data_IF_009212831189
#
_entry.id   IF_009212831189
#
_cell.length_a   1.000
_cell.length_b   1.000
_cell.length_c   1.000
_cell.angle_alpha   90.00
_cell.angle_beta   90.00
_cell.angle_gamma   90.00
#
_symmetry.space_group_name_H-M   'P 1'
#
loop_
_entity.id
_entity.type
_entity.pdbx_description
1 polymer ?
#
# COMPACT_ATOMS: atom_id res chain seq x y z
N UNK A 1 -20.58 15.22 2.46
CA UNK A 1 -19.86 15.00 3.25
C UNK A 1 -19.31 16.53 4.14
N UNK A 2 -19.13 16.33 5.99
CA UNK A 2 -18.57 17.65 6.53
C UNK A 2 -17.45 17.78 6.18
N UNK A 3 -16.40 18.67 5.87
CA UNK A 3 -15.12 18.65 5.62
C UNK A 3 -14.45 18.72 7.30
N UNK A 4 -15.14 17.73 8.52
CA UNK A 4 -14.74 16.79 9.84
C UNK A 4 -14.03 15.74 9.07
N UNK A 5 -14.05 14.97 8.37
CA UNK A 5 -13.96 13.45 7.91
C UNK A 5 -13.10 13.25 7.14
N UNK A 6 -12.90 14.10 6.89
CA UNK A 6 -11.38 14.33 5.90
C UNK A 6 -10.27 14.84 6.06
N UNK A 7 -10.17 15.73 6.99
CA UNK A 7 -9.49 16.23 7.73
C UNK A 7 -9.01 15.52 9.53
N UNK A 8 -9.33 14.49 9.62
CA UNK A 8 -9.33 13.44 10.31
C UNK A 8 -8.37 12.16 9.86
N UNK A 9 -9.07 11.90 8.46
CA UNK A 9 -8.50 11.10 7.60
C UNK A 9 -6.51 11.12 7.30
N UNK A 10 -6.56 12.77 6.99
CA UNK A 10 -5.36 13.35 6.97
C UNK A 10 -4.73 13.46 8.05
N UNK A 11 -4.71 14.08 9.02
CA UNK A 11 -4.34 13.59 10.58
C UNK A 11 -3.74 12.11 10.61
N UNK A 12 -4.69 11.18 10.75
CA UNK A 12 -4.60 9.92 11.19
C UNK A 12 -3.25 9.28 9.42
N UNK A 13 -3.63 9.62 8.37
CA UNK A 13 -1.91 9.92 7.16
C UNK A 13 -0.82 10.16 8.02
N UNK A 14 -0.97 11.32 8.03
CA UNK A 14 0.04 12.31 8.41
C UNK A 14 1.21 11.59 9.56
N UNK A 15 0.31 11.39 10.18
CA UNK A 15 0.43 10.93 11.78
C UNK A 15 1.72 9.48 11.65
N UNK A 16 1.57 8.73 10.53
CA UNK A 16 2.41 7.65 9.98
C UNK A 16 3.38 8.02 8.80
N UNK A 17 3.18 9.21 8.17
CA UNK A 17 4.90 9.43 7.74
C UNK A 17 5.90 10.24 8.40
N UNK A 18 6.97 9.58 8.17
CA UNK A 18 7.91 9.81 8.93
C UNK A 18 9.05 10.09 7.93
N UNK A 19 8.56 11.02 7.31
CA UNK A 19 9.94 11.63 6.16
C UNK A 19 10.44 10.19 4.97
N UNK A 20 11.27 10.66 3.80
CA UNK A 20 11.69 10.13 3.17
C UNK A 20 10.36 10.03 2.09
N UNK A 21 10.07 9.09 0.97
CA UNK A 21 8.56 8.89 -0.64
C UNK A 21 8.00 7.70 0.59
N UNK A 22 6.95 8.18 0.82
CA UNK A 22 5.42 7.99 0.80
C UNK A 22 4.50 7.80 -0.25
N UNK A 23 3.99 6.64 -0.57
CA UNK A 23 2.44 6.43 -1.36
C UNK A 23 1.43 6.06 -0.16
N UNK A 24 0.21 7.15 -0.23
CA UNK A 24 -0.74 7.32 0.32
C UNK A 24 -2.33 6.85 -0.84
N UNK A 25 -2.40 5.48 -0.95
CA UNK A 25 -3.75 5.05 -1.53
C UNK A 25 -5.14 5.34 -0.37
N UNK A 26 -5.67 6.52 -1.16
CA UNK A 26 -6.49 7.25 -0.67
C UNK A 26 -7.37 6.86 -2.01
N UNK A 27 -8.75 5.99 -2.20
CA UNK A 27 -9.36 5.75 -3.21
C UNK A 27 -10.92 7.03 -3.03
N UNK A 28 -10.78 8.22 -3.98
CA UNK A 28 -11.86 9.20 -3.57
C UNK A 28 -11.19 10.15 -3.10
N UNK A 29 -10.59 10.44 -3.01
CA UNK A 29 -9.19 11.98 -2.27
C UNK A 29 -9.71 12.94 -3.13
N UNK A 30 -10.34 14.20 -2.63
CA UNK A 30 -10.64 15.67 -3.27
C UNK A 30 -9.09 16.12 -3.13
N UNK A 31 -9.76 17.41 -3.59
CA UNK A 31 -8.78 18.70 -3.16
C UNK A 31 -8.62 19.23 -2.11
N UNK A 32 -9.93 19.15 -1.13
CA UNK A 32 -10.10 19.35 0.59
C UNK A 32 -9.10 18.14 1.40
N UNK A 33 -9.22 17.17 1.27
CA UNK A 33 -8.60 15.83 1.31
C UNK A 33 -7.13 16.48 1.23
N UNK A 34 -6.38 16.86 -0.22
CA UNK A 34 -4.95 17.27 0.01
C UNK A 34 -4.31 18.62 0.61
N UNK A 35 -5.86 20.02 0.51
CA UNK A 35 -5.18 20.70 1.17
C UNK A 35 -5.50 20.69 3.18
N UNK A 36 -5.72 19.72 3.29
CA UNK A 36 -5.83 19.45 4.76
C UNK A 36 -4.13 18.81 5.33
N UNK A 37 -4.22 17.69 4.23
CA UNK A 37 -2.84 17.08 4.41
C UNK A 37 -1.36 17.64 4.12
N UNK A 38 -1.59 19.23 3.50
CA UNK A 38 -0.62 19.58 2.98
C UNK A 38 -0.18 20.97 4.82
N UNK A 39 -1.44 21.23 5.51
CA UNK A 39 -1.71 21.68 6.74
C UNK A 39 -0.99 20.58 8.23
N UNK A 40 -1.30 19.24 8.11
CA UNK A 40 -1.05 18.22 8.67
C UNK A 40 0.46 17.93 8.78
N UNK A 41 0.66 17.93 7.68
CA UNK A 41 2.49 17.92 7.34
C UNK A 41 3.33 18.86 7.82
N UNK A 42 4.05 19.53 8.65
CA UNK A 42 4.67 20.60 8.56
C UNK A 42 6.19 20.23 7.49
N UNK A 43 5.80 22.28 6.85
CA UNK A 43 6.61 22.53 5.97
C UNK A 43 6.48 21.83 4.35
N UNK A 44 5.22 21.00 4.39
CA UNK A 44 4.92 20.32 3.04
C UNK A 44 4.68 21.69 1.98
N UNK A 45 4.29 21.48 0.89
CA UNK A 45 3.57 21.75 0.21
C UNK A 45 2.96 20.93 -1.11
N UNK A 46 2.05 21.47 -2.00
CA UNK A 46 1.19 20.57 -2.94
C UNK A 46 2.18 20.94 -3.91
N UNK A 47 2.96 20.13 -4.51
CA UNK A 47 3.68 20.67 -5.99
C UNK A 47 3.34 19.79 -7.21
N UNK A 48 3.65 20.80 -8.37
CA UNK A 48 3.44 19.61 -9.96
C UNK A 48 4.62 19.59 -10.26
N UNK A 49 5.81 20.22 -9.60
CA UNK A 49 7.50 20.44 -10.69
C UNK A 49 8.08 20.45 -9.39
N UNK A 50 9.32 19.69 -9.24
CA UNK A 50 10.40 20.13 -8.36
C UNK A 50 10.47 21.53 -8.25
N UNK A 51 10.88 21.78 -6.97
CA UNK A 51 11.24 23.49 -6.36
C UNK A 51 11.96 23.21 -5.58
N UNK A 52 13.03 23.83 -5.79
CA UNK A 52 14.42 23.94 -4.38
C UNK A 52 13.53 24.60 -3.47
N UNK A 53 14.36 24.29 -1.78
CA UNK A 53 13.58 24.53 -0.55
C UNK A 53 12.45 24.11 -0.25
N UNK A 54 11.77 22.97 -0.76
CA UNK A 54 10.92 22.83 -0.63
C UNK A 54 11.07 21.44 0.36
N UNK A 55 10.21 21.31 1.61
CA UNK A 55 11.34 20.45 2.70
C UNK A 55 10.60 18.94 2.50
N UNK A 56 9.11 19.07 2.15
CA UNK A 56 8.11 17.95 1.67
C UNK A 56 7.13 18.03 0.71
N UNK A 57 7.23 17.01 -0.43
CA UNK A 57 6.29 17.61 -1.52
C UNK A 57 5.46 16.92 -1.34
N UNK A 58 3.98 17.31 -2.08
CA UNK A 58 2.53 16.40 -1.92
C UNK A 58 2.45 16.35 -3.32
N UNK A 59 2.12 15.08 -4.06
CA UNK A 59 2.15 15.10 -5.39
C UNK A 59 0.73 14.72 -5.39
N UNK A 60 -0.08 14.45 -6.74
CA UNK A 60 -0.87 12.92 -7.15
C UNK A 60 -0.66 12.55 -8.11
N UNK A 61 -0.40 10.91 -8.29
CA UNK A 61 -0.59 10.07 -9.70
C UNK A 61 -1.65 10.21 -10.53
N UNK A 62 -0.80 10.52 -12.06
CA UNK A 62 0.29 10.08 -12.00
C UNK A 62 1.21 11.70 -12.39
N UNK A 63 2.53 11.89 -11.47
CA UNK A 63 3.27 12.42 -11.40
C UNK A 63 4.54 12.59 -12.12
N UNK A 64 5.36 13.96 -12.51
CA UNK A 64 6.26 14.20 -13.58
C UNK A 64 7.44 13.88 -12.36
N UNK A 65 8.74 13.36 -13.57
CA UNK A 65 9.17 12.49 -13.11
C UNK A 65 10.59 12.98 -12.16
N UNK A 66 10.49 14.24 -12.89
CA UNK A 66 11.51 15.42 -12.14
C UNK A 66 11.19 15.18 -10.19
N UNK A 67 10.12 15.31 -10.25
CA UNK A 67 9.51 15.34 -8.50
C UNK A 67 10.49 13.69 -7.89
N UNK A 68 11.25 12.83 -8.73
CA UNK A 68 11.47 11.54 -7.73
C UNK A 68 12.41 11.99 -7.55
N UNK A 69 13.42 12.68 -7.76
CA UNK A 69 14.58 13.35 -7.10
C UNK A 69 14.21 13.81 -5.66
N UNK A 70 13.08 14.30 -5.29
CA UNK A 70 12.97 14.98 -3.61
C UNK A 70 13.03 13.56 -2.94
N UNK A 71 13.72 14.30 -1.65
CA UNK A 71 13.69 13.16 -0.73
C UNK A 71 12.94 12.79 -0.01
N UNK A 72 12.24 13.90 0.27
CA UNK A 72 11.07 13.81 0.78
C UNK A 72 9.57 13.69 -0.08
N UNK A 73 8.72 13.10 -0.87
CA UNK A 73 7.94 12.96 -1.11
C UNK A 73 6.43 12.27 -1.11
N UNK A 74 5.40 12.58 -0.57
CA UNK A 74 4.08 11.82 -0.28
C UNK A 74 3.52 12.11 -2.03
N UNK A 75 3.09 10.93 -2.14
CA UNK A 75 2.53 10.50 -4.01
C UNK A 75 0.69 9.77 -3.09
N UNK A 76 -0.39 11.16 -3.62
CA UNK A 76 -1.71 10.48 -3.33
C UNK A 76 -2.26 10.28 -4.25
N UNK A 77 -2.60 8.88 -4.19
CA UNK A 77 -3.73 7.77 -5.38
C UNK A 77 -4.63 7.55 -4.90
N UNK A 78 -5.20 6.83 -6.16
CA UNK A 78 -6.55 6.16 -5.78
C UNK A 78 -6.59 4.78 -6.02
N UNK A 79 -5.47 4.18 -6.59
CA UNK A 79 -4.86 2.72 -6.32
C UNK A 79 -3.21 2.80 -6.39
N UNK A 80 -2.95 2.04 -6.06
CA UNK A 80 -1.22 1.31 -6.14
C UNK A 80 -0.94 1.00 -7.78
N UNK A 81 0.56 0.44 -7.73
CA UNK A 81 1.21 0.05 -9.17
C UNK A 81 2.23 -0.67 -8.42
N UNK A 82 2.66 -1.65 -8.72
CA UNK A 82 3.85 -2.74 -8.81
C UNK A 82 4.99 -1.34 -8.98
N UNK A 83 5.00 -0.09 -9.86
CA UNK A 83 6.04 0.30 -10.18
C UNK A 83 6.23 1.26 -9.08
N UNK A 84 4.87 2.06 -8.56
CA UNK A 84 5.13 3.14 -7.11
C UNK A 84 5.35 2.28 -6.60
N UNK A 85 4.65 1.08 -6.03
CA UNK A 85 5.37 0.70 -4.59
C UNK A 85 6.73 0.15 -4.52
N UNK A 86 8.06 0.01 -5.53
CA UNK A 86 9.40 -0.06 -5.49
C UNK A 86 9.56 0.91 -5.58
N UNK A 87 9.27 2.44 -5.47
CA UNK A 87 9.88 3.69 -6.11
C UNK A 87 9.99 4.06 -4.97
N UNK A 88 9.04 4.07 -3.30
CA UNK A 88 8.71 4.48 -2.21
C UNK A 88 9.63 4.04 -1.33
N UNK A 89 9.31 4.58 -0.24
CA UNK A 89 9.87 3.63 0.81
C UNK A 89 8.88 3.20 1.91
N UNK A 90 7.56 4.10 1.66
CA UNK A 90 6.35 3.63 2.21
C UNK A 90 5.33 3.50 1.47
N UNK A 91 4.53 2.80 1.76
CA UNK A 91 3.14 2.69 1.39
C UNK A 91 1.82 2.07 2.15
N UNK A 92 1.59 3.37 2.24
CA UNK A 92 0.02 3.28 3.22
C UNK A 92 -1.29 3.01 2.58
N UNK A 93 -2.13 2.29 2.60
CA UNK A 93 -3.38 1.64 1.92
C UNK A 93 -4.68 2.19 2.54
N UNK A 94 -5.61 2.92 2.40
CA UNK A 94 -6.89 2.86 2.86
C UNK A 94 -8.04 2.53 1.89
N UNK A 95 -8.49 1.16 1.87
CA UNK A 95 -9.07 0.50 1.14
C UNK A 95 -10.30 1.60 0.87
N UNK A 96 -10.93 1.19 -0.54
CA UNK A 96 -12.01 1.88 -0.47
C UNK A 96 -13.60 1.49 0.52
N UNK A 97 -12.99 0.06 0.12
CA UNK A 97 -14.55 -0.18 1.67
C UNK A 97 -14.15 -0.05 2.75
N UNK A 98 -12.85 -0.15 2.95
CA UNK A 98 -12.63 0.53 4.75
C UNK A 98 -13.45 1.65 4.87
N UNK A 99 -12.87 2.70 4.13
CA UNK A 99 -12.83 4.07 4.29
C UNK A 99 -14.92 4.42 4.21
N UNK A 100 -15.57 3.32 3.60
CA UNK A 100 -16.98 2.80 3.32
C UNK A 100 -17.51 3.25 4.95
N UNK A 101 -16.59 1.67 5.07
CA UNK A 101 -17.11 0.78 6.66
C UNK A 101 -16.94 2.49 7.93
N UNK A 102 -15.64 2.99 7.56
CA UNK A 102 -15.18 4.09 8.37
C UNK A 102 -16.13 5.43 8.48
N UNK A 103 -17.14 5.72 7.64
CA UNK A 103 -18.14 6.72 7.37
C UNK A 103 -16.87 7.85 6.58
N UNK A 104 -16.24 7.69 6.20
CA UNK A 104 -15.63 8.23 5.33
C UNK A 104 -15.60 8.43 4.02
N UNK A 105 -15.81 7.54 2.94
CA UNK A 105 -16.92 7.66 2.03
C UNK A 105 -17.95 7.01 2.23
N UNK A 106 -19.34 7.30 1.10
CA UNK A 106 -20.35 7.15 0.98
C UNK A 106 -20.65 5.72 0.12
N UNK A 107 -21.85 5.06 0.30
CA UNK A 107 -22.08 3.90 -0.41
C UNK A 107 -22.66 4.74 -1.98
N UNK A 108 -22.40 4.11 -2.90
CA UNK A 108 -22.82 4.94 -4.19
C UNK A 108 -23.55 3.62 -5.23
N UNK A 109 -24.20 4.10 -6.24
CA UNK A 109 -25.06 3.46 -6.89
C UNK A 109 -24.85 2.46 -8.15
N UNK A 110 -24.60 1.31 -8.09
CA UNK A 110 -24.35 0.88 -9.86
C UNK A 110 -25.11 0.65 -10.44
N UNK A 111 -25.35 1.23 -12.07
CA UNK A 111 -26.54 0.43 -12.62
C UNK A 111 -25.68 0.10 -13.90
N UNK A 112 -25.66 -1.44 -14.27
CA UNK A 112 -25.39 -2.46 -15.51
C UNK A 112 -26.26 -2.05 -16.42
N UNK A 113 -26.35 -1.73 -17.60
CA UNK A 113 -26.89 -1.71 -18.96
C UNK A 113 -26.16 -2.69 -20.16
N UNK A 114 -27.17 -3.44 -20.53
CA UNK A 114 -26.76 -4.08 -21.90
C UNK A 114 -27.10 -3.27 -23.22
N UNK A 115 -26.30 -3.60 -24.18
CA UNK A 115 -26.06 -2.35 -25.56
C UNK A 115 -25.35 -3.33 -26.02
N UNK A 116 -26.13 -3.82 -27.45
CA UNK A 116 -25.43 -4.80 -28.27
C UNK A 116 -24.85 -4.17 -29.62
N UNK A 117 -24.04 -2.56 -29.04
CA UNK A 117 -23.18 -2.39 -29.80
C UNK A 117 -22.15 -1.94 -29.94
N UNK A 118 -20.94 -2.35 -30.89
CA UNK A 118 -19.61 -2.30 -30.00
C UNK A 118 -19.02 -1.02 -30.02
N UNK A 119 -18.07 -0.74 -29.31
CA UNK A 119 -17.08 0.23 -29.39
C UNK A 119 -17.10 1.33 -29.81
N UNK A 120 -16.08 0.73 -31.24
CA UNK A 120 -15.65 0.91 -32.17
C UNK A 120 -16.35 2.07 -32.85
N UNK A 121 -17.93 1.83 -33.32
CA UNK A 121 -18.68 2.06 -34.09
C UNK A 121 -19.83 3.13 -33.02
N UNK A 122 -20.40 4.28 -33.88
CA UNK A 122 -20.86 5.08 -33.18
C UNK A 122 -22.55 4.74 -33.30
N UNK A 123 -22.75 4.58 -31.59
CA UNK A 123 -24.00 4.15 -31.74
C UNK A 123 -24.89 5.49 -31.32
N UNK A 124 -26.13 5.12 -32.36
CA UNK A 124 -27.48 5.99 -32.18
C UNK A 124 -27.65 6.03 -30.90
N UNK A 125 -28.34 4.34 -29.99
CA UNK A 125 -29.13 4.27 -29.25
C UNK A 125 -28.21 4.83 -27.93
N UNK A 126 -26.61 4.71 -27.91
CA UNK A 126 -25.48 4.52 -26.82
C UNK A 126 -26.20 6.08 -26.41
N UNK A 127 -25.97 7.10 -27.40
CA UNK A 127 -25.79 8.28 -27.23
C UNK A 127 -26.95 9.08 -27.21
N UNK A 128 -28.38 8.28 -27.60
CA UNK A 128 -29.44 9.07 -27.07
C UNK A 128 -29.67 8.57 -25.59
N UNK A 129 -29.22 7.04 -25.25
CA UNK A 129 -29.21 7.11 -23.90
C UNK A 129 -28.54 7.88 -22.59
N UNK A 130 -27.97 7.82 -23.29
CA UNK A 130 -26.15 8.91 -22.51
C UNK A 130 -27.10 10.47 -22.07
N UNK A 131 -27.68 10.89 -23.07
CA UNK A 131 -28.26 12.25 -23.25
C UNK A 131 -29.21 12.36 -22.14
N UNK A 132 -30.39 11.33 -22.46
CA UNK A 132 -31.25 10.89 -21.60
C UNK A 132 -30.95 11.00 -20.16
N UNK A 133 -30.12 10.84 -19.45
CA UNK A 133 -29.41 11.03 -18.21
C UNK A 133 -29.20 12.31 -17.50
N UNK A 134 -29.13 13.79 -17.97
CA UNK A 134 -29.20 14.58 -18.10
C UNK A 134 -27.75 14.90 -17.66
N UNK A 135 -27.30 15.59 -16.77
CA UNK A 135 -26.39 16.39 -15.81
C UNK A 135 -25.35 15.24 -15.39
N UNK A 136 -24.27 14.47 -16.85
CA UNK A 136 -23.56 13.37 -16.60
C UNK A 136 -22.28 13.72 -17.14
N UNK A 137 -21.42 13.13 -16.39
CA UNK A 137 -19.80 12.77 -16.90
C UNK A 137 -19.82 11.33 -17.54
N UNK A 138 -19.40 11.51 -19.02
CA UNK A 138 -18.92 10.51 -19.36
C UNK A 138 -17.58 10.24 -20.08
N UNK A 139 -17.75 8.58 -20.01
CA UNK A 139 -15.73 7.96 -20.89
C UNK A 139 -16.64 7.47 -21.66
N UNK A 140 -16.66 8.32 -23.03
CA UNK A 140 -17.48 7.93 -23.96
C UNK A 140 -16.78 6.57 -24.69
N UNK A 141 -17.21 5.93 -25.62
CA UNK A 141 -17.18 4.55 -26.16
C UNK A 141 -16.01 5.01 -27.32
N UNK A 142 -16.15 6.00 -28.00
CA UNK A 142 -14.90 6.02 -28.90
C UNK A 142 -14.80 7.37 -29.06
N UNK A 143 -13.87 8.22 -29.93
CA UNK A 143 -13.73 9.34 -30.05
C UNK A 143 -14.78 10.12 -30.49
N UNK A 144 -15.57 9.51 -32.22
CA UNK A 144 -16.75 10.50 -32.65
C UNK A 144 -17.68 10.30 -31.42
N UNK A 145 -18.38 9.86 -31.13
CA UNK A 145 -18.93 9.71 -30.01
C UNK A 145 -18.88 10.94 -28.99
N UNK A 146 -17.55 10.80 -28.14
CA UNK A 146 -17.05 12.05 -28.11
C UNK A 146 -17.46 13.31 -28.43
N UNK A 147 -17.38 13.23 -29.72
CA UNK A 147 -17.55 14.88 -30.68
C UNK A 147 -18.91 14.93 -30.47
N UNK A 148 -19.78 13.99 -30.60
CA UNK A 148 -21.47 13.91 -30.79
C UNK A 148 -21.77 14.71 -29.34
N UNK A 149 -21.50 13.93 -28.01
CA UNK A 149 -21.74 13.81 -26.74
C UNK A 149 -21.30 15.32 -26.12
N UNK A 150 -20.43 16.07 -26.49
CA UNK A 150 -19.36 17.45 -25.59
C UNK A 150 -20.53 18.44 -25.82
N UNK A 151 -21.23 18.58 -26.29
CA UNK A 151 -22.28 19.45 -26.39
C UNK A 151 -22.82 19.88 -25.64
N UNK A 152 -23.49 18.61 -24.34
CA UNK A 152 -24.66 18.35 -23.82
C UNK A 152 -23.86 17.56 -22.59
N UNK A 153 -22.93 16.98 -22.98
CA UNK A 153 -22.47 16.46 -21.37
C UNK A 153 -21.17 16.75 -21.16
N UNK A 154 -20.66 16.36 -19.61
CA UNK A 154 -19.23 16.37 -19.71
C UNK A 154 -18.37 15.58 -20.16
N UNK A 155 -17.44 15.55 -21.19
CA UNK A 155 -16.65 14.34 -21.91
C UNK A 155 -15.87 14.01 -20.96
N UNK A 156 -15.53 13.01 -20.33
CA UNK A 156 -14.41 12.79 -19.76
C UNK A 156 -12.95 12.39 -20.93
N UNK A 157 -11.83 13.09 -21.03
CA UNK A 157 -11.11 12.38 -22.33
C UNK A 157 -9.83 11.82 -21.69
N UNK A 158 -9.29 13.12 -20.20
CA UNK A 158 -8.50 11.83 -19.35
C UNK A 158 -9.01 11.17 -18.57
N UNK A 159 -8.66 10.18 -18.13
CA UNK A 159 -8.84 9.89 -16.83
C UNK A 159 -8.38 9.54 -15.41
N UNK A 160 -7.18 10.55 -15.91
CA UNK A 160 -6.69 10.76 -14.71
C UNK A 160 -7.29 11.88 -13.90
N UNK A 161 -7.83 12.73 -14.70
CA UNK A 161 -8.17 14.22 -14.13
C UNK A 161 -10.12 14.28 -13.78
N UNK A 162 -10.69 13.00 -14.12
CA UNK A 162 -11.74 12.43 -13.38
C UNK A 162 -11.91 13.24 -12.01
N UNK A 163 -12.47 14.04 -11.67
CA UNK A 163 -13.54 14.81 -10.61
C UNK A 163 -14.53 14.18 -10.42
N UNK A 164 -14.51 14.49 -8.57
CA UNK A 164 -15.92 13.52 -8.22
C UNK A 164 -16.91 14.63 -9.06
N UNK A 165 -18.31 13.49 -9.38
CA UNK A 165 -19.28 13.73 -9.64
C UNK A 165 -20.12 13.06 -9.14
N UNK A 166 -21.84 13.18 -9.57
CA UNK A 166 -22.80 12.93 -9.27
C UNK A 166 -23.58 11.70 -9.99
N UNK A 167 -23.12 11.73 -10.93
CA UNK A 167 -23.69 10.57 -12.32
C UNK A 167 -22.33 10.12 -13.17
N UNK A 168 -21.88 9.23 -13.83
CA UNK A 168 -20.97 8.88 -14.28
C UNK A 168 -20.80 7.67 -14.94
N UNK A 169 -21.26 8.12 -16.77
CA UNK A 169 -20.85 6.72 -17.33
C UNK A 169 -19.88 6.05 -18.23
N UNK A 170 -19.79 4.86 -18.32
CA UNK A 170 -18.52 4.10 -18.71
C UNK A 170 -19.46 3.79 -19.80
N UNK A 171 -19.02 4.25 -20.80
CA UNK A 171 -19.73 3.23 -22.11
C UNK A 171 -18.68 2.59 -22.79
N UNK A 172 -17.94 1.95 -22.45
CA UNK A 172 -16.91 1.18 -22.54
C UNK A 172 -15.89 0.42 -22.25
N UNK A 173 -15.43 -1.25 -22.58
CA UNK A 173 -14.47 -1.91 -21.16
C UNK A 173 -13.39 -0.85 -20.96
N UNK A 174 -13.25 -0.92 -19.61
CA UNK A 174 -11.60 -0.32 -19.50
C UNK A 174 -11.01 -1.32 -18.83
N UNK A 175 -9.76 -0.98 -18.74
CA UNK A 175 -8.92 -1.85 -17.66
C UNK A 175 -8.98 -2.19 -16.41
N UNK A 176 -8.55 -2.85 -15.51
CA UNK A 176 -8.69 -2.52 -14.05
C UNK A 176 -8.19 -1.46 -13.49
N UNK A 177 -7.30 -0.62 -13.63
CA UNK A 177 -6.30 0.51 -12.74
C UNK A 177 -7.26 1.72 -14.10
N UNK A 178 -7.81 1.59 -15.04
CA UNK A 178 -8.75 2.74 -15.33
C UNK A 178 -9.85 2.97 -14.86
N UNK A 179 -10.53 1.70 -14.35
CA UNK A 179 -11.76 1.38 -13.47
C UNK A 179 -11.66 2.04 -12.35
N UNK A 180 -10.65 1.91 -11.88
CA UNK A 180 -10.54 2.29 -10.39
C UNK A 180 -10.39 3.42 -10.21
N UNK A 181 -9.67 4.29 -11.27
CA UNK A 181 -9.35 5.64 -11.41
C UNK A 181 -11.10 6.08 -11.13
N UNK A 182 -11.92 5.54 -12.29
CA UNK A 182 -13.21 6.24 -12.86
C UNK A 182 -13.94 6.21 -11.57
N UNK A 183 -13.71 4.80 -10.91
CA UNK A 183 -15.18 4.36 -9.99
C UNK A 183 -14.72 5.71 -8.99
N UNK A 184 -13.55 6.50 -8.56
CA UNK A 184 -12.85 7.23 -7.68
C UNK A 184 -13.84 8.23 -7.26
N UNK A 185 -14.24 8.24 -8.60
CA UNK A 185 -14.91 9.51 -8.61
C UNK A 185 -16.70 9.54 -8.23
N UNK A 186 -17.48 8.83 -8.03
CA UNK A 186 -18.60 8.53 -7.71
C UNK A 186 -18.76 7.70 -6.02
N UNK A 187 -17.41 7.56 -5.33
CA UNK A 187 -17.03 7.43 -3.81
C UNK A 187 -18.23 8.12 -2.98
N UNK A 188 -17.98 9.45 -3.36
CA UNK A 188 -18.73 10.15 -2.69
C UNK A 188 -20.85 10.15 -2.54
N UNK A 189 -20.89 8.81 -3.31
CA UNK A 189 -22.48 8.73 -2.95
C UNK A 189 -22.79 8.96 -4.38
N UNK A 190 -22.64 8.88 -5.32
CA UNK A 190 -22.72 9.65 -6.58
C UNK A 190 -23.26 7.79 -7.56
N UNK A 191 -23.75 7.82 -8.84
CA UNK A 191 -24.03 6.85 -9.38
C UNK A 191 -23.13 6.88 -10.83
N UNK A 192 -22.79 5.23 -10.26
CA UNK A 192 -22.05 4.83 -11.47
C UNK A 192 -23.25 3.45 -12.41
N UNK A 193 -23.12 4.31 -14.49
CA UNK A 193 -23.81 3.70 -15.20
C UNK A 193 -22.69 3.23 -16.08
N UNK A 194 -22.69 1.93 -16.07
CA UNK A 194 -21.79 0.94 -16.69
C UNK A 194 -22.69 0.73 -18.49
N UNK A 195 -22.20 0.81 -19.21
CA UNK A 195 -22.70 0.21 -20.53
C UNK A 195 -21.83 -0.34 -21.37
N UNK A 196 -20.47 -0.61 -20.97
CA UNK A 196 -19.19 -1.24 -21.04
C UNK A 196 -19.10 -2.42 -20.81
N UNK A 197 -19.95 -3.12 -19.86
CA UNK A 197 -20.42 -4.28 -19.23
C UNK A 197 -18.90 -4.60 -18.67
N UNK A 198 -18.35 -3.76 -17.58
CA UNK A 198 -17.36 -3.34 -16.72
C UNK A 198 -17.91 -3.78 -14.90
N UNK A 199 -18.64 -5.30 -15.06
CA UNK A 199 -19.65 -5.39 -13.62
C UNK A 199 -19.02 -6.43 -13.20
N UNK A 200 -17.99 -7.24 -13.45
CA UNK A 200 -17.24 -7.92 -13.05
C UNK A 200 -15.96 -7.06 -12.03
N UNK A 201 -15.67 -6.10 -12.22
CA UNK A 201 -14.79 -4.92 -11.75
C UNK A 201 -15.37 -4.82 -10.17
N UNK A 202 -16.45 -4.84 -10.28
CA UNK A 202 -16.94 -4.05 -9.09
C UNK A 202 -17.54 -5.29 -7.81
N UNK A 203 -16.29 -6.45 -7.98
CA UNK A 203 -15.92 -7.29 -6.82
C UNK A 203 -15.17 -6.30 -6.13
N UNK A 204 -15.19 -6.52 -4.74
CA UNK A 204 -14.96 -5.84 -3.55
C UNK A 204 -13.18 -6.56 -3.28
N UNK A 205 -13.04 -8.13 -3.74
CA UNK A 205 -11.68 -8.28 -3.79
C UNK A 205 -10.55 -7.86 -5.27
N UNK A 206 -11.54 -7.53 -6.36
CA UNK A 206 -10.85 -7.25 -7.33
C UNK A 206 -10.69 -5.44 -7.30
N UNK A 207 -11.22 -4.99 -6.36
CA UNK A 207 -10.85 -3.57 -6.15
C UNK A 207 -10.01 -3.41 -5.39
N UNK A 208 -10.13 -3.91 -3.99
CA UNK A 208 -9.13 -3.97 -2.92
C UNK A 208 -7.57 -4.48 -3.39
N UNK A 209 -7.73 -5.75 -4.60
CA UNK A 209 -6.12 -5.72 -4.71
C UNK A 209 -5.69 -5.20 -6.00
N UNK A 210 -6.65 -4.16 -6.90
CA UNK A 210 -6.41 -2.60 -7.76
C UNK A 210 -5.56 -1.79 -6.55
N UNK A 211 -6.56 -1.29 -5.76
CA UNK A 211 -6.12 -0.46 -4.94
C UNK A 211 -4.59 -0.69 -4.16
N UNK A 212 -4.18 -2.24 -4.06
CA UNK A 212 -3.39 -2.77 -3.60
C UNK A 212 -1.98 -2.94 -4.22
N UNK A 213 -2.39 -2.29 -5.27
CA UNK A 213 -1.44 -2.70 -6.72
C UNK A 213 -0.91 -3.77 -7.16
N UNK A 214 -1.53 -4.88 -7.16
CA UNK A 214 -1.65 -6.40 -7.66
C UNK A 214 -2.01 -6.26 -9.17
N UNK A 215 -1.94 -5.12 -10.05
CA UNK A 215 -2.52 -5.41 -11.17
C UNK A 215 -1.08 -4.45 -12.00
N UNK A 216 -1.04 -4.40 -12.84
CA UNK A 216 -0.02 -3.29 -13.90
C UNK A 216 -0.92 -2.72 -14.85
N UNK A 217 -0.20 -1.23 -14.98
CA UNK A 217 -1.48 -0.62 -15.76
C UNK A 217 -1.37 -1.22 -16.98
N UNK A 218 -1.90 -0.81 -17.90
CA UNK A 218 -2.33 -1.94 -19.62
C UNK A 218 -2.56 -0.13 -19.99
N UNK A 219 -2.01 -0.06 -21.79
CA UNK A 219 -2.59 1.18 -22.50
C UNK A 219 -3.95 0.50 -22.64
N UNK A 220 -5.32 1.15 -22.47
CA UNK A 220 -6.42 0.63 -23.01
C UNK A 220 -6.44 1.28 -24.58
N UNK A 221 -6.67 0.85 -25.35
CA UNK A 221 -6.62 1.61 -26.77
C UNK A 221 -8.02 2.19 -26.77
N UNK A 222 -7.53 4.12 -27.27
CA UNK A 222 -8.75 4.36 -27.82
C UNK A 222 -9.36 4.13 -28.99
N UNK A 223 -10.58 3.88 -29.50
CA UNK A 223 -11.27 3.44 -30.79
C UNK A 223 -11.54 4.62 -31.07
N UNK A 224 -10.84 4.66 -32.24
CA UNK A 224 -10.91 5.69 -33.67
C UNK A 224 -12.50 5.41 -33.79
N UNK A 225 -13.77 6.04 -33.61
CA UNK A 225 -14.96 5.55 -34.26
C UNK A 225 -14.90 5.47 -35.63
N UNK A 226 -15.43 4.22 -36.48
CA UNK A 226 -16.02 3.86 -37.36
C UNK A 226 -17.19 3.16 -37.90
N UNK A 227 -18.02 3.89 -38.64
CA UNK A 227 -19.25 3.65 -39.19
C UNK A 227 -20.49 3.86 -38.19
N UNK A 228 -21.82 4.20 -38.77
CA UNK A 228 -22.43 4.32 -37.73
C UNK A 228 -23.77 2.38 -37.35
N UNK A 229 -23.81 2.97 -36.56
CA UNK A 229 -25.39 1.82 -36.03
C UNK A 229 -26.32 2.50 -35.44
N UNK A 230 -26.96 2.39 -36.88
CA UNK A 230 -28.49 3.31 -36.45
C UNK A 230 -29.57 1.92 -36.47
N UNK A 231 -29.28 1.15 -35.97
CA UNK A 231 -30.11 0.01 -35.78
C UNK A 231 -31.05 0.34 -34.61
N UNK A 232 -32.25 -0.09 -34.07
CA UNK A 232 -33.35 0.37 -33.05
C UNK A 232 -32.76 -0.73 -32.31
N UNK A 233 -31.55 -0.14 -31.44
CA UNK A 233 -31.50 -1.46 -30.02
C UNK A 233 -31.52 -0.73 -28.63
N UNK A 234 -32.03 -1.78 -28.01
CA UNK A 234 -33.14 -1.31 -27.19
C UNK A 234 -31.76 -1.31 -25.78
N UNK A 235 -31.71 -0.23 -24.93
CA UNK A 235 -30.91 -0.05 -23.86
C UNK A 235 -31.46 -0.96 -22.94
N UNK A 236 -31.14 -2.45 -22.73
CA UNK A 236 -32.06 -2.70 -21.18
C UNK A 236 -30.86 -2.91 -19.91
N UNK A 237 -31.40 -2.70 -18.60
CA UNK A 237 -31.56 -2.51 -17.70
C UNK A 237 -30.63 -3.84 -16.90
N UNK A 238 -29.89 -4.29 -17.06
CA UNK A 238 -29.13 -6.01 -16.40
C UNK A 238 -29.35 -5.55 -14.61
N UNK A 239 -28.73 -5.21 -14.17
CA UNK A 239 -28.67 -4.92 -12.55
C UNK A 239 -28.23 -3.54 -12.00
N UNK A 240 -29.31 -3.20 -11.16
CA UNK A 240 -29.21 -2.36 -9.85
C UNK A 240 -29.01 -2.54 -8.84
N UNK A 241 -27.70 -1.89 -8.39
CA UNK A 241 -27.10 -2.42 -6.38
C UNK A 241 -26.99 -1.17 -6.03
N UNK A 242 -26.68 -1.03 -4.89
CA UNK A 242 -26.05 -0.39 -3.90
C UNK A 242 -24.76 -0.71 -3.06
N UNK A 243 -23.76 -0.36 -4.05
CA UNK A 243 -22.67 -0.64 -3.96
C UNK A 243 -22.29 -0.42 -1.89
N UNK A 244 -22.31 -1.41 -1.17
CA UNK A 244 -21.65 -1.15 0.40
C UNK A 244 -20.80 -2.12 0.48
N UNK A 245 -19.78 -1.53 1.54
CA UNK A 245 -18.88 -2.89 2.21
C UNK A 245 -19.47 -3.82 2.45
N UNK A 246 -18.52 -5.26 2.59
CA UNK A 246 -18.65 -6.36 3.05
C UNK A 246 -18.68 -6.21 4.93
N UNK A 247 -20.11 -6.80 5.32
CA UNK A 247 -19.90 -6.98 6.34
C UNK A 247 -18.61 -7.33 7.39
N UNK A 248 -18.12 -8.30 6.75
CA UNK A 248 -16.51 -8.52 7.08
C UNK A 248 -15.51 -8.56 6.68
N UNK A 249 -14.88 -7.78 7.18
CA UNK A 249 -13.20 -7.29 6.21
C UNK A 249 -12.57 -7.84 6.21
N UNK A 250 -11.87 -7.73 5.47
CA UNK A 250 -10.35 -8.65 5.66
C UNK A 250 -9.81 -7.82 6.50
N UNK A 251 -9.20 -8.45 7.79
CA UNK A 251 -7.93 -7.91 8.64
C UNK A 251 -6.96 -8.86 8.50
N UNK A 252 -5.43 -7.77 8.29
CA UNK A 252 -3.92 -8.93 8.05
C UNK A 252 -2.95 -8.28 9.22
N UNK A 253 -3.03 -8.40 9.98
CA UNK A 253 -1.80 -8.09 11.22
C UNK A 253 -0.21 -8.98 11.29
N UNK A 254 0.49 -8.22 10.74
CA UNK A 254 1.47 -8.64 11.60
C UNK A 254 2.38 -8.17 12.89
N UNK A 255 2.12 -9.10 13.88
CA UNK A 255 2.61 -8.95 15.03
C UNK A 255 3.21 -10.09 15.88
N UNK A 256 4.13 -9.48 16.97
CA UNK A 256 4.78 -10.28 17.63
C UNK A 256 5.78 -11.68 16.63
N UNK A 257 6.49 -11.26 15.65
CA UNK A 257 6.59 -12.23 14.49
C UNK A 257 5.36 -13.29 14.07
N UNK A 258 4.48 -13.03 13.76
CA UNK A 258 3.64 -13.84 13.12
C UNK A 258 2.24 -13.07 12.15
N UNK A 259 2.25 -13.73 11.15
CA UNK A 259 1.09 -13.01 10.46
C UNK A 259 0.00 -14.23 10.39
N UNK A 260 -1.01 -12.70 10.75
CA UNK A 260 -2.28 -13.35 11.72
C UNK A 260 -3.46 -12.71 10.20
N UNK A 261 -4.29 -13.48 9.95
CA UNK A 261 -5.25 -13.37 8.77
C UNK A 261 -6.77 -13.83 9.73
N UNK A 262 -7.59 -12.62 9.77
CA UNK A 262 -8.71 -12.83 10.80
C UNK A 262 -8.39 -13.49 12.04
N UNK A 263 -7.00 -12.90 12.79
CA UNK A 263 -6.69 -13.63 13.96
C UNK A 263 -6.34 -14.85 13.75
N UNK A 264 -6.20 -15.68 12.37
CA UNK A 264 -5.71 -17.13 12.46
C UNK A 264 -4.25 -16.64 11.72
N UNK A 265 -3.13 -17.57 12.54
CA UNK A 265 -2.06 -18.07 12.16
C UNK A 265 -1.50 -18.48 10.88
N UNK A 266 -0.88 -17.60 9.88
CA UNK A 266 -0.94 -18.29 8.72
C UNK A 266 0.88 -18.69 8.29
N UNK A 267 1.28 -18.10 9.00
CA UNK A 267 3.22 -17.96 9.11
C UNK A 267 3.82 -17.38 9.96
N UNK A 268 4.95 -17.74 10.06
CA UNK A 268 5.98 -16.41 10.93
C UNK A 268 6.75 -16.03 10.20
N UNK A 269 7.33 -14.53 10.60
CA UNK A 269 8.33 -13.65 10.05
C UNK A 269 9.57 -13.03 10.88
N UNK A 270 10.72 -13.28 10.90
CA UNK A 270 11.36 -12.07 11.61
C UNK A 270 12.79 -11.58 10.49
N UNK A 271 13.32 -10.97 11.06
CA UNK A 271 14.46 -9.79 10.52
C UNK A 271 15.98 -10.26 11.15
N UNK A 272 16.62 -11.12 10.65
CA UNK A 272 18.09 -10.97 10.73
C UNK A 272 19.05 -11.36 10.08
N UNK A 273 20.57 -11.12 10.63
CA UNK A 273 21.08 -11.48 9.40
C UNK A 273 21.32 -10.58 8.64
N UNK A 274 20.39 -8.98 8.35
CA UNK A 274 20.44 -8.31 7.73
C UNK A 274 19.33 -9.15 6.02
N UNK A 275 18.60 -10.13 6.49
CA UNK A 275 17.25 -10.39 5.88
C UNK A 275 16.21 -10.63 6.16
N UNK A 276 15.12 -10.34 5.29
CA UNK A 276 13.58 -10.67 5.96
C UNK A 276 13.38 -12.45 5.82
N UNK A 277 12.80 -13.12 6.89
CA UNK A 277 13.03 -14.48 6.76
C UNK A 277 11.32 -14.63 7.04
N UNK A 278 10.74 -16.00 6.35
CA UNK A 278 9.62 -16.07 6.34
C UNK A 278 9.35 -17.75 6.63
N UNK A 279 8.87 -18.55 7.37
CA UNK A 279 8.40 -19.89 7.57
C UNK A 279 6.54 -20.05 7.42
N UNK A 280 6.91 -20.82 6.55
CA UNK A 280 5.33 -21.25 6.20
C UNK A 280 5.19 -22.44 6.00
N UNK A 281 3.73 -22.92 6.02
CA UNK A 281 3.36 -24.52 6.20
C UNK A 281 2.30 -24.41 4.32
N UNK A 282 2.93 -24.52 3.43
CA UNK A 282 2.27 -25.35 2.03
C UNK A 282 1.85 -26.78 2.16
N UNK A 283 2.20 -27.87 3.39
CA UNK A 283 1.80 -28.61 3.31
C UNK A 283 3.01 -29.47 4.39
N UNK A 284 4.55 -28.67 3.99
CA UNK A 284 5.37 -29.02 4.73
C UNK A 284 6.12 -27.55 5.17
N UNK A 285 6.22 -27.72 6.40
CA UNK A 285 6.97 -26.14 7.14
C UNK A 285 8.56 -25.87 6.05
N UNK A 286 8.13 -24.99 5.34
CA UNK A 286 9.12 -24.11 4.49
C UNK A 286 9.44 -22.75 4.93
N UNK A 287 11.00 -22.69 5.39
CA UNK A 287 11.40 -21.26 5.55
C UNK A 287 12.45 -20.70 4.34
N UNK A 288 11.61 -19.18 3.90
CA UNK A 288 11.91 -18.49 2.90
C UNK A 288 13.00 -17.64 3.50
N UNK A 289 13.95 -16.78 2.63
CA UNK A 289 15.13 -15.96 3.22
C UNK A 289 15.25 -15.57 2.29
N UNK A 290 15.14 -13.88 2.47
CA UNK A 290 15.79 -13.05 1.21
C UNK A 290 15.92 -11.88 1.79
N UNK A 291 16.83 -11.03 0.94
CA UNK A 291 17.30 -9.46 1.63
C UNK A 291 16.22 -9.17 1.79
N UNK A 292 14.91 -8.84 1.13
CA UNK A 292 13.81 -7.98 0.85
C UNK A 292 12.53 -8.72 0.68
N UNK A 293 11.39 -8.49 1.43
CA UNK A 293 10.20 -9.14 0.59
C UNK A 293 9.75 -8.93 -0.68
N UNK A 294 9.96 -10.00 -1.14
CA UNK A 294 9.55 -10.70 -2.69
C UNK A 294 8.18 -10.53 -3.13
N UNK A 295 7.90 -9.93 -4.18
CA UNK A 295 6.17 -10.59 -4.07
C UNK A 295 6.00 -11.78 -4.64
N UNK A 296 6.50 -12.60 -5.11
CA UNK A 296 6.69 -13.60 -5.62
C UNK A 296 6.57 -14.67 -4.46
N UNK A 297 7.14 -14.19 -3.30
CA UNK A 297 6.83 -15.02 -2.06
C UNK A 297 5.41 -14.87 -1.00
N UNK A 298 4.84 -14.12 -1.30
CA UNK A 298 3.41 -13.82 -0.80
C UNK A 298 3.21 -14.24 -1.99
N UNK A 299 2.71 -13.64 -3.61
CA UNK A 299 1.42 -13.82 -4.29
C UNK A 299 1.87 -14.91 -5.23
N UNK A 300 2.69 -15.41 -5.27
CA UNK A 300 3.39 -16.77 -6.33
C UNK A 300 2.02 -17.66 -6.44
N UNK A 301 1.68 -18.13 -7.63
CA UNK A 301 0.35 -19.20 -8.11
C UNK A 301 0.08 -20.38 -8.05
N UNK A 302 -0.73 -21.37 -7.07
CA UNK A 302 -0.17 -22.61 -6.55
C UNK A 302 0.08 -23.24 -7.63
N UNK A 303 -0.44 -22.86 -9.22
CA UNK A 303 0.34 -24.07 -10.41
C UNK A 303 1.93 -23.89 -10.47
N UNK A 304 2.67 -22.93 -9.81
CA UNK A 304 4.12 -22.75 -9.66
C UNK A 304 4.53 -24.08 -8.82
N UNK A 305 3.57 -24.59 -7.89
CA UNK A 305 4.27 -25.56 -6.96
C UNK A 305 5.26 -24.56 -5.92
N UNK A 306 5.30 -23.56 -5.99
CA UNK A 306 6.45 -22.45 -5.33
C UNK A 306 5.52 -22.81 -3.87
N UNK A 307 6.20 -22.73 -3.04
CA UNK A 307 5.20 -22.69 -1.42
C UNK A 307 5.15 -20.70 -1.47
N UNK A 308 4.26 -20.34 -1.30
CA UNK A 308 4.14 -18.29 -0.56
C UNK A 308 3.12 -18.51 0.45
N UNK A 309 2.79 -17.23 0.63
CA UNK A 309 1.97 -16.77 1.64
C UNK A 309 0.52 -17.46 1.31
N UNK A 310 0.30 -16.28 0.27
CA UNK A 310 -0.87 -17.17 -0.72
C UNK A 310 -1.04 -18.48 -0.79
N UNK A 311 -0.26 -19.51 -0.57
CA UNK A 311 -0.42 -21.24 -0.60
C UNK A 311 -0.86 -21.79 0.31
N UNK A 312 0.08 -20.80 1.75
CA UNK A 312 0.04 -21.25 3.24
C UNK A 312 -1.93 -20.93 3.35
N UNK A 313 -2.12 -19.62 2.88
CA UNK A 313 -3.36 -19.15 3.38
C UNK A 313 -4.35 -20.26 3.08
N UNK A 314 -4.14 -20.63 1.48
CA UNK A 314 -5.45 -21.26 0.83
C UNK A 314 -5.43 -22.33 1.30
N UNK A 315 -4.63 -22.97 1.75
CA UNK A 315 -4.47 -24.39 2.50
C UNK A 315 -5.03 -24.24 4.07
N UNK A 316 -4.94 -23.26 4.38
CA UNK A 316 -6.01 -22.68 5.71
C UNK A 316 -7.38 -22.44 5.29
N UNK A 317 -7.59 -21.41 4.71
CA UNK A 317 -8.74 -20.44 4.38
C UNK A 317 -9.97 -21.04 3.98
N UNK A 318 -9.56 -21.96 2.84
CA UNK A 318 -9.45 -22.28 1.52
C UNK A 318 -10.43 -21.21 0.92
N UNK A 319 -10.03 -20.08 0.48
CA UNK A 319 -10.58 -19.04 0.09
C UNK A 319 -9.56 -18.41 -0.94
N UNK A 320 -9.75 -18.75 -2.54
CA UNK A 320 -8.21 -18.36 -3.04
C UNK A 320 -8.28 -17.22 -3.44
N UNK A 321 -9.75 -16.11 -4.01
CA UNK A 321 -9.78 -14.39 -3.76
C UNK A 321 -9.37 -14.06 -2.33
N UNK A 322 -9.84 -14.51 -1.29
CA UNK A 322 -9.66 -13.69 -0.09
C UNK A 322 -8.58 -13.73 0.16
N UNK A 323 -7.54 -14.99 0.08
CA UNK A 323 -6.23 -15.37 0.49
C UNK A 323 -5.29 -14.86 -0.19
N UNK A 324 -5.62 -14.06 -1.73
CA UNK A 324 -4.74 -13.49 -2.61
C UNK A 324 -5.10 -11.74 -1.69
N UNK A 325 -6.01 -10.99 -1.85
CA UNK A 325 -5.94 -10.00 -0.92
C UNK A 325 -5.42 -10.00 0.09
N UNK A 326 -5.54 -10.88 1.17
CA UNK A 326 -4.90 -11.12 2.36
C UNK A 326 -3.18 -11.11 2.16
N UNK A 327 -3.06 -11.73 1.07
CA UNK A 327 -1.05 -11.93 1.03
C UNK A 327 -0.71 -10.89 0.48
N UNK A 328 -1.79 -9.95 -0.24
CA UNK A 328 -0.99 -8.77 -0.99
C UNK A 328 -0.63 -7.64 -0.12
N UNK A 329 -1.89 -7.64 0.91
CA UNK A 329 -1.74 -6.72 1.85
C UNK A 329 -0.48 -6.86 2.74
N UNK A 330 -0.50 -8.19 3.13
CA UNK A 330 1.00 -8.84 3.82
C UNK A 330 1.80 -8.78 3.53
N UNK A 331 1.78 -8.82 1.88
CA UNK A 331 3.27 -8.12 1.37
C UNK A 331 3.88 -6.51 1.10
N UNK A 332 2.87 -5.37 1.27
CA UNK A 332 2.86 -3.93 1.67
C UNK A 332 3.51 -4.08 3.33
N UNK A 333 2.72 -4.55 4.34
CA UNK A 333 2.85 -4.47 5.62
C UNK A 333 4.54 -5.51 5.81
N UNK A 334 5.04 -6.36 5.42
CA UNK A 334 6.01 -6.63 5.66
C UNK A 334 7.30 -5.73 4.83
N UNK A 335 6.69 -5.53 3.95
CA UNK A 335 7.93 -4.15 3.11
C UNK A 335 7.98 -2.77 3.84
N UNK A 336 7.22 -2.32 4.76
CA UNK A 336 7.16 -1.08 5.17
C UNK A 336 7.93 -1.18 6.73
N UNK A 337 7.57 -2.92 7.25
CA UNK A 337 8.41 -3.04 8.22
C UNK A 337 9.64 -3.24 8.73
N UNK A 338 10.27 -3.98 7.25
CA UNK A 338 12.04 -4.11 7.00
C UNK A 338 12.49 -2.73 6.89
N UNK A 339 11.69 -2.00 6.15
CA UNK A 339 11.95 -0.37 6.34
C UNK A 339 11.90 0.53 7.59
N UNK A 340 10.87 0.27 8.06
CA UNK A 340 10.53 0.59 9.64
C UNK A 340 11.91 0.20 10.49
N UNK A 341 12.09 -0.87 10.71
CA UNK A 341 13.45 -1.87 11.34
C UNK A 341 14.86 -0.49 10.63
N UNK A 342 14.76 -0.22 9.77
CA UNK A 342 15.92 0.35 9.66
C UNK A 342 15.52 2.31 9.67
N UNK A 343 14.29 2.10 10.21
CA UNK A 343 14.88 3.72 10.39
C UNK A 343 14.58 4.08 12.24
N UNK A 344 14.60 2.59 13.05
CA UNK A 344 14.60 2.77 14.42
C UNK A 344 16.08 3.52 14.72
N UNK A 345 15.31 4.26 16.11
CA UNK A 345 17.07 4.77 16.46
C UNK A 345 17.57 3.89 17.79
N UNK A 346 18.59 2.90 17.06
CA UNK A 346 19.14 1.72 17.97
C UNK A 346 19.95 2.65 18.95
N UNK A 347 20.46 3.36 19.11
CA UNK A 347 21.09 4.26 19.70
C UNK A 347 20.29 4.03 21.33
N UNK A 348 18.96 4.72 20.99
CA UNK A 348 18.01 4.76 21.87
C UNK A 348 17.46 3.19 22.55
N UNK A 349 17.51 2.23 21.64
CA UNK A 349 17.06 1.26 21.89
C UNK A 349 17.97 0.59 22.75
N UNK A 350 19.34 0.95 22.54
CA UNK A 350 19.91 0.18 24.02
C UNK A 350 20.57 1.09 25.05
N UNK A 351 20.17 2.42 24.82
CA UNK A 351 20.46 3.15 26.04
C UNK A 351 19.03 2.63 27.07
N UNK A 352 17.90 2.26 26.30
CA UNK A 352 17.00 2.00 27.04
C UNK A 352 16.78 0.44 28.20
N UNK A 353 17.68 -0.12 27.35
CA UNK A 353 18.39 -1.51 27.73
C UNK A 353 19.13 -1.37 29.28
N UNK A 354 20.45 -0.54 28.64
CA UNK A 354 21.59 -0.44 29.42
C UNK A 354 21.17 0.33 30.60
N UNK A 355 20.32 1.38 30.80
CA UNK A 355 19.67 1.74 32.28
C UNK A 355 19.13 0.44 33.12
N UNK A 356 18.57 -0.35 32.69
CA UNK A 356 18.22 -1.11 33.53
C UNK A 356 19.24 -2.04 34.71
N UNK A 357 20.36 -2.00 34.00
CA UNK A 357 21.76 -2.58 34.78
C UNK A 357 23.08 -1.97 35.10
N UNK A 358 23.48 -2.24 35.89
CA UNK A 358 24.96 -1.28 36.73
C UNK A 358 25.79 -2.48 36.19
N UNK A 359 27.02 -1.73 36.30
CA UNK A 359 28.51 -2.04 36.10
C UNK A 359 28.63 -4.20 36.97
N UNK A 360 28.26 -3.87 37.76
CA UNK A 360 28.73 -4.74 38.66
C UNK A 360 27.63 -6.08 38.03
N UNK A 361 26.25 -5.82 37.53
CA UNK A 361 25.43 -6.68 36.93
C UNK A 361 26.20 -7.41 35.96
N UNK A 362 26.76 -6.59 35.11
CA UNK A 362 27.26 -6.65 34.20
C UNK A 362 28.28 -7.49 34.11
N UNK A 363 29.20 -7.49 35.26
CA UNK A 363 30.54 -8.32 35.32
C UNK A 363 30.20 -9.63 35.50
N UNK A 364 28.82 -9.90 36.31
CA UNK A 364 28.85 -11.01 36.89
C UNK A 364 27.32 -11.68 36.22
N UNK A 365 27.74 -11.16 34.79
CA UNK A 365 26.70 -11.62 33.88
C UNK A 365 25.15 -11.29 33.37
N UNK A 366 25.12 -10.66 32.78
CA UNK A 366 23.25 -10.90 32.90
C UNK A 366 23.01 -10.49 30.88
N UNK A 367 22.00 -11.40 30.85
CA UNK A 367 21.29 -11.08 29.21
C UNK A 367 20.27 -9.75 29.65
N UNK A 368 20.77 -9.16 28.41
CA UNK A 368 19.59 -8.14 27.91
C UNK A 368 19.41 -8.24 26.87
N UNK A 369 17.64 -8.03 26.91
CA UNK A 369 16.98 -8.20 25.99
C UNK A 369 16.54 -6.47 25.03
N UNK A 370 17.17 -6.53 23.76
CA UNK A 370 17.11 -5.69 22.82
C UNK A 370 15.66 -5.75 22.17
N UNK A 371 14.59 -4.79 22.29
CA UNK A 371 13.81 -4.90 21.70
C UNK A 371 13.91 -3.96 21.05
N UNK A 372 13.59 -3.98 19.26
CA UNK A 372 13.17 -3.39 17.96
C UNK A 372 11.84 -3.90 17.24
N UNK A 373 11.52 -2.71 17.17
CA UNK A 373 9.91 -2.80 17.47
C UNK A 373 9.37 -4.13 17.86
N UNK A 374 8.77 -5.34 17.43
CA UNK A 374 8.35 -6.27 17.77
C UNK A 374 8.91 -7.61 18.04
N UNK A 375 10.34 -7.44 17.57
CA UNK A 375 11.38 -8.61 17.61
C UNK A 375 12.07 -8.10 18.84
N UNK A 376 12.99 -9.56 19.28
CA UNK A 376 13.29 -9.43 20.75
C UNK A 376 14.57 -10.23 20.41
N UNK A 377 16.34 -9.78 20.39
CA UNK A 377 17.47 -9.96 20.61
C UNK A 377 17.79 -10.02 21.98
N UNK A 378 17.89 -11.19 22.13
CA UNK A 378 18.92 -12.06 23.38
C UNK A 378 20.38 -11.62 23.19
N UNK A 379 21.12 -11.15 24.48
CA UNK A 379 22.38 -10.64 24.11
C UNK A 379 22.86 -10.96 25.69
N UNK A 380 23.82 -11.93 25.78
CA UNK A 380 24.26 -11.79 26.91
C UNK A 380 25.82 -10.94 27.02
N UNK A 381 26.03 -10.69 27.96
CA UNK A 381 26.92 -9.62 28.80
C UNK A 381 27.86 -10.09 29.88
N UNK A 382 28.81 -10.90 29.97
CA UNK A 382 29.60 -10.94 30.76
C UNK A 382 30.95 -10.34 31.34
N UNK A 383 31.60 -10.27 32.63
CA UNK A 383 32.79 -10.52 32.92
C UNK A 383 34.25 -11.72 32.70
N UNK A 384 35.11 -11.42 31.97
CA UNK A 384 35.95 -12.12 31.67
C UNK A 384 37.53 -11.56 32.15
N UNK A 385 37.81 -11.36 33.16
CA UNK A 385 39.21 -11.02 33.48
C UNK A 385 38.78 -9.25 33.57
N UNK A 386 39.76 -8.88 32.76
CA UNK A 386 39.62 -7.26 32.09
C UNK A 386 38.71 -7.17 31.15
N UNK A 387 38.22 -7.77 30.72
CA UNK A 387 37.09 -7.55 29.59
C UNK A 387 35.61 -8.40 30.01
N UNK A 388 35.23 -7.23 29.25
CA UNK A 388 33.42 -7.82 28.97
C UNK A 388 32.90 -8.38 27.90
N UNK A 389 32.61 -9.86 27.58
CA UNK A 389 32.27 -10.40 26.66
C UNK A 389 30.94 -10.10 26.30
N UNK A 390 30.58 -9.86 25.30
CA UNK A 390 29.09 -9.63 24.88
C UNK A 390 28.53 -10.24 23.59
N UNK A 391 27.97 -11.57 23.71
CA UNK A 391 27.53 -12.37 22.95
C UNK A 391 26.11 -12.63 22.53
N UNK A 392 25.71 -12.70 21.72
CA UNK A 392 24.07 -12.93 20.51
C UNK A 392 23.90 -14.27 20.39
N UNK A 393 22.12 -14.48 21.32
CA UNK A 393 21.91 -15.98 21.60
C UNK A 393 21.23 -16.27 19.87
N UNK A 394 20.73 -15.67 19.44
CA UNK A 394 19.82 -15.17 18.34
C UNK A 394 19.83 -14.29 17.25
N UNK A 395 21.39 -14.56 16.94
CA UNK A 395 22.01 -13.93 15.46
C UNK A 395 22.57 -14.73 14.62
N UNK A 396 22.90 -13.95 13.73
CA UNK A 396 23.22 -15.01 12.76
C UNK A 396 24.51 -14.53 12.19
N UNK A 397 24.80 -13.25 11.84
CA UNK A 397 26.17 -12.73 11.83
C UNK A 397 26.68 -11.90 12.76
N UNK A 398 26.08 -11.63 13.76
CA UNK A 398 26.84 -11.06 15.04
C UNK A 398 27.15 -12.07 16.39
N UNK A 399 27.94 -13.00 15.91
CA UNK A 399 28.22 -14.23 17.25
C UNK A 399 28.65 -13.39 18.58
N UNK A 400 30.07 -13.10 18.83
CA UNK A 400 30.61 -12.42 19.99
C UNK A 400 31.43 -10.94 19.68
N UNK A 401 31.92 -10.36 20.62
CA UNK A 401 32.48 -9.33 21.02
C UNK A 401 33.24 -9.58 22.13
N UNK A 402 34.57 -8.83 22.28
CA UNK A 402 34.88 -8.69 23.46
C UNK A 402 35.79 -7.28 23.72
N UNK A 403 35.13 -6.61 25.07
CA UNK A 403 35.31 -5.44 25.11
C UNK A 403 36.03 -4.98 26.36
N UNK A 404 37.39 -4.74 26.01
CA UNK A 404 38.78 -3.92 26.91
C UNK A 404 37.99 -3.33 28.18
N UNK A 405 38.13 -3.84 29.28
CA UNK A 405 37.52 -2.87 30.72
C UNK A 405 38.66 -1.66 31.32
N UNK A 406 38.14 -0.68 31.20
CA UNK A 406 39.17 1.06 31.61
C UNK A 406 38.90 1.77 32.49
N UNK A 407 37.64 2.08 32.00
CA UNK A 407 36.95 2.85 33.17
C UNK A 407 35.36 2.42 32.85
N UNK A 408 34.82 2.89 34.22
CA UNK A 408 32.70 2.98 34.18
C UNK A 408 32.36 3.36 33.19
N UNK A 409 32.68 4.40 32.84
CA UNK A 409 32.39 5.49 31.96
C UNK A 409 32.42 5.14 30.47
N UNK A 410 33.83 4.51 30.28
CA UNK A 410 34.52 4.52 28.83
C UNK A 410 33.82 2.63 28.33
N UNK A 411 33.81 2.15 29.68
CA UNK A 411 32.89 0.79 29.27
C UNK A 411 31.34 0.23 28.88
N UNK A 412 30.55 1.80 29.28
CA UNK A 412 29.26 1.87 28.98
C UNK A 412 29.41 2.26 27.27
N UNK A 413 30.24 3.25 27.09
CA UNK A 413 29.87 4.20 25.70
C UNK A 413 30.80 2.90 24.74
N UNK A 414 31.35 2.22 25.01
CA UNK A 414 32.19 0.93 24.22
C UNK A 414 30.86 -0.17 24.13
N UNK A 415 30.45 -0.37 25.18
CA UNK A 415 29.20 -1.78 25.78
C UNK A 415 27.92 -1.26 24.28
N UNK A 416 27.26 0.44 24.93
CA UNK A 416 26.91 0.67 23.96
C UNK A 416 26.91 0.80 22.62
N UNK A 417 28.02 1.01 21.48
CA UNK A 417 28.60 1.35 20.24
C UNK A 417 28.73 -0.14 20.11
N UNK A 418 28.91 -1.58 20.42
CA UNK A 418 29.07 -2.71 20.33
C UNK A 418 27.69 -3.47 20.17
N UNK A 419 26.82 -3.14 20.90
CA UNK A 419 25.39 -3.38 21.13
C UNK A 419 24.67 -2.83 19.78
N UNK A 420 24.92 -1.57 19.40
CA UNK A 420 24.57 -0.66 18.19
C UNK A 420 24.85 -1.42 17.32
N UNK A 421 25.83 -1.52 16.63
CA UNK A 421 26.77 -2.77 15.85
C UNK A 421 26.19 -4.08 15.40
N UNK A 422 26.15 -4.28 16.41
CA UNK A 422 25.76 -5.73 16.68
C UNK A 422 23.86 -5.45 15.88
N UNK A 423 23.20 -3.83 16.34
CA UNK A 423 21.63 -4.12 16.16
C UNK A 423 21.99 -3.78 14.25
N UNK A 424 22.84 -3.02 14.05
CA UNK A 424 22.78 -2.75 12.44
C UNK A 424 23.49 -4.02 11.89
N UNK A 425 24.07 -4.82 12.07
CA UNK A 425 24.52 -5.57 11.59
C UNK A 425 23.56 -6.75 11.48
N UNK A 426 22.73 -6.59 12.45
CA UNK A 426 21.34 -7.96 12.16
C UNK A 426 19.73 -7.49 11.49
N UNK A 427 19.79 -6.13 11.95
CA UNK A 427 18.15 -5.80 11.52
C UNK A 427 18.08 -5.26 10.22
N UNK A 428 19.40 -4.63 9.82
CA UNK A 428 19.60 -3.52 8.72
C UNK A 428 19.52 -4.41 7.71
N UNK A 429 18.73 -4.55 6.73
CA UNK A 429 19.24 -5.08 5.27
C UNK A 429 19.92 -4.41 4.62
N UNK A 430 20.51 -4.80 3.30
CA UNK A 430 21.99 -4.61 2.69
C UNK A 430 21.17 -2.99 1.67
N UNK A 431 20.27 -3.09 1.72
CA UNK A 431 19.56 -2.10 0.43
C UNK A 431 19.81 -0.08 1.19
N UNK A 432 19.54 -0.37 2.24
CA UNK A 432 20.08 1.09 3.27
C UNK A 432 21.18 1.33 3.72
N UNK A 433 22.10 0.53 3.72
CA UNK A 433 23.66 0.59 4.25
C UNK A 433 24.04 1.95 3.72
N UNK A 434 24.17 2.23 2.44
CA UNK A 434 24.26 3.47 1.74
C UNK A 434 23.73 5.00 2.37
N UNK A 435 22.52 4.83 2.91
CA UNK A 435 22.08 6.05 3.58
C UNK A 435 21.93 5.97 4.83
N UNK A 436 22.63 5.36 5.74
CA UNK A 436 22.71 5.16 7.08
C UNK A 436 24.72 5.36 7.56
N UNK A 437 25.28 5.21 6.99
CA UNK A 437 26.66 6.13 6.97
C UNK A 437 26.91 7.53 7.20
N UNK A 438 25.83 8.42 7.75
CA UNK A 438 26.54 9.72 8.25
C UNK A 438 26.04 10.04 9.29
#
# INVERSE_FOLDING_TARGET
>A
MTGSELKKLARELSSLYRGGKALFVVPGYDRAFLDYLEQEIDSSKIVSSYSPGIKVGITTYPFPADLHKMENLVIVSNFATPSLIRSVDKVIVRKSEELMREGYLSTFRYLNYALDCPPHRVCRARLNFILSLGDVAVIPANLEEAKVLSPSVTVVSDLFQVKSTRKLVIARRMGELEYLQVRSAVLHGGELVDLGGNGDRENWTQVALGELGYYTPRVTETFVGSGHDDRDIQVKLVEQRTVKPREQGVNVEMVNGNFLFNGNPVGRYWVRGGRFHMQLNCGSPREISEEFPSFTDFISPMSTGKCSLFFSCVKLIKDLERCKEMSMEAYLLARNYVNDISRVNFSHTVQAELRKVNMKSLMKGVTLELKVLDQRIQVEVRGEGDKLLVRCLSCEKFRETSIRIRSIRDNYRKLENALRDLLLKEMVTIRRREYVQE
#
